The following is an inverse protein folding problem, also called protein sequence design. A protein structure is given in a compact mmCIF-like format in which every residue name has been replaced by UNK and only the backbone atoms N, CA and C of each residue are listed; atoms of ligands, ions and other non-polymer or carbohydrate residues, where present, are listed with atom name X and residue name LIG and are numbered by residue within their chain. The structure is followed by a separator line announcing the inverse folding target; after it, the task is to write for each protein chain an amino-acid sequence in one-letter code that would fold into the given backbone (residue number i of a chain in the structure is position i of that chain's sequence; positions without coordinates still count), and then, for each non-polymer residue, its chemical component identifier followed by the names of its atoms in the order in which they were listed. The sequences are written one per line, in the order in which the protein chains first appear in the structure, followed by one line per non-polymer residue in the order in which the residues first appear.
data_IF_536221639982
#
_entry.id   IF_536221639982
#
_cell.length_a   1.000
_cell.length_b   1.000
_cell.length_c   1.000
_cell.angle_alpha   90.00
_cell.angle_beta   90.00
_cell.angle_gamma   90.00
#
_symmetry.space_group_name_H-M   'P 1'
#
loop_
_entity.id
_entity.type
_entity.pdbx_description
1 polymer ?
#
# COMPACT_ATOMS: atom_id res chain seq x y z
N UNK A 1 -10.44 -21.16 18.20
CA UNK A 1 -10.69 -21.48 17.06
C UNK A 1 -10.81 -20.17 15.96
N UNK A 2 -10.25 -20.61 14.51
CA UNK A 2 -10.53 -20.07 13.59
C UNK A 2 -12.24 -19.60 13.43
N UNK A 3 -12.50 -18.14 12.79
CA UNK A 3 -14.03 -17.88 12.25
C UNK A 3 -14.04 -18.88 11.72
N UNK A 4 -13.03 -19.50 10.27
CA UNK A 4 -13.86 -20.62 9.43
C UNK A 4 -14.12 -21.85 10.15
N UNK A 5 -13.87 -21.91 11.63
CA UNK A 5 -14.59 -23.23 12.06
C UNK A 5 -15.50 -23.20 12.90
N UNK A 6 -16.35 -21.91 12.75
CA UNK A 6 -17.41 -21.33 13.13
C UNK A 6 -19.06 -22.10 12.06
N UNK A 7 -19.91 -22.58 12.98
CA UNK A 7 -20.93 -23.81 11.89
C UNK A 7 -21.92 -22.45 10.68
N UNK A 8 -21.76 -21.38 11.35
CA UNK A 8 -22.60 -20.24 10.41
C UNK A 8 -21.54 -19.32 9.36
N UNK A 9 -20.30 -19.55 9.62
CA UNK A 9 -19.02 -19.07 8.27
C UNK A 9 -19.46 -19.49 7.20
N UNK A 10 -19.13 -18.45 6.41
CA UNK A 10 -18.59 -19.02 4.91
C UNK A 10 -17.36 -19.64 4.66
N UNK A 11 -17.69 -20.52 4.12
CA UNK A 11 -16.30 -21.43 3.83
C UNK A 11 -15.17 -21.40 2.98
N UNK A 12 -16.18 -20.31 1.82
CA UNK A 12 -15.08 -19.95 1.18
C UNK A 12 -14.79 -18.52 1.08
N UNK A 13 -15.03 -17.76 2.32
CA UNK A 13 -14.63 -16.54 1.95
C UNK A 13 -13.77 -15.37 1.90
N UNK A 14 -12.33 -16.30 2.09
CA UNK A 14 -11.48 -15.53 1.32
C UNK A 14 -11.64 -15.55 0.11
N UNK A 15 -11.80 -16.28 -0.52
CA UNK A 15 -11.89 -16.23 -2.43
C UNK A 15 -13.50 -15.91 -2.75
N UNK A 16 -14.79 -15.84 -2.11
CA UNK A 16 -15.98 -15.54 -2.67
C UNK A 16 -16.19 -14.44 -2.81
N UNK A 17 -15.81 -13.90 -4.08
CA UNK A 17 -16.06 -12.05 -4.97
C UNK A 17 -17.73 -11.68 -3.98
N UNK A 18 -18.53 -12.20 -3.92
CA UNK A 18 -20.06 -11.99 -3.21
C UNK A 18 -20.14 -11.60 -2.07
N UNK A 19 -19.38 -12.86 -1.00
CA UNK A 19 -19.23 -12.34 0.07
C UNK A 19 -17.92 -10.83 0.64
N UNK A 20 -17.14 -10.94 0.06
CA UNK A 20 -16.53 -9.53 -0.34
C UNK A 20 -16.56 -8.28 -0.38
N UNK A 21 -17.66 -8.52 -1.43
CA UNK A 21 -18.20 -7.19 -1.45
C UNK A 21 -19.54 -7.11 -1.10
N UNK A 22 -20.33 -7.42 -0.26
CA UNK A 22 -21.54 -7.47 0.54
C UNK A 22 -20.55 -7.23 1.86
N UNK A 23 -19.54 -7.68 2.15
CA UNK A 23 -18.70 -6.85 3.28
C UNK A 23 -18.01 -5.60 3.32
N UNK A 24 -17.66 -5.16 1.75
CA UNK A 24 -17.13 -4.15 1.71
C UNK A 24 -18.55 -2.75 1.86
N UNK A 25 -19.33 -3.33 0.75
CA UNK A 25 -20.65 -2.54 1.04
C UNK A 25 -21.49 -2.34 2.65
N UNK A 26 -21.34 -3.45 2.86
CA UNK A 26 -21.68 -3.09 4.73
C UNK A 26 -20.54 -2.13 5.58
N UNK A 27 -19.64 -2.13 5.20
CA UNK A 27 -18.62 -1.45 5.57
C UNK A 27 -18.74 -0.32 5.23
N UNK A 28 -19.11 0.40 4.16
CA UNK A 28 -19.81 1.60 3.52
C UNK A 28 -20.93 2.14 4.52
N UNK A 29 -21.99 1.14 4.41
CA UNK A 29 -23.08 1.69 4.95
C UNK A 29 -22.88 1.89 6.47
N UNK A 30 -22.16 0.99 7.16
CA UNK A 30 -21.24 1.20 8.40
C UNK A 30 -20.74 2.58 8.73
N UNK A 31 -20.39 3.40 8.37
CA UNK A 31 -19.48 4.69 7.53
C UNK A 31 -18.23 4.24 8.18
N UNK A 32 -17.23 2.85 7.90
CA UNK A 32 -16.31 2.73 8.32
C UNK A 32 -15.13 3.91 7.43
N UNK A 33 -14.06 4.19 7.80
CA UNK A 33 -13.17 4.80 7.26
C UNK A 33 -12.27 4.09 6.03
N UNK A 34 -12.10 2.85 6.28
CA UNK A 34 -11.23 2.16 4.41
C UNK A 34 -11.61 0.57 5.43
N UNK A 35 -11.47 -0.23 4.64
CA UNK A 35 -11.03 -1.63 4.30
C UNK A 35 -9.41 -1.78 4.21
N UNK A 36 -8.55 -3.04 4.88
CA UNK A 36 -7.41 -3.04 5.02
C UNK A 36 -7.36 -4.35 4.64
N UNK A 37 -7.03 -4.44 2.95
CA UNK A 37 -5.97 -6.20 2.71
C UNK A 37 -4.94 -6.95 2.78
N UNK A 38 -4.78 -7.22 4.31
CA UNK A 38 -3.43 -7.67 4.81
C UNK A 38 -3.13 -8.56 3.23
N UNK A 39 -1.57 -8.96 3.35
CA UNK A 39 -1.34 -9.95 2.66
C UNK A 39 0.32 -10.83 3.09
N UNK A 40 0.85 -11.25 2.46
CA UNK A 40 1.87 -12.03 2.73
C UNK A 40 2.47 -13.04 1.36
N UNK A 41 3.39 -13.58 1.01
CA UNK A 41 4.12 -13.73 0.29
C UNK A 41 4.90 -14.77 0.11
N UNK A 42 4.30 -15.69 1.29
CA UNK A 42 4.31 -17.14 1.17
C UNK A 42 3.69 -17.82 2.52
N UNK A 43 3.12 -19.42 1.86
CA UNK A 43 2.09 -19.96 2.83
C UNK A 43 2.79 -21.76 2.61
N UNK A 44 2.51 -21.93 3.54
CA UNK A 44 3.26 -23.65 3.99
C UNK A 44 1.55 -24.25 4.18
N UNK A 45 2.12 -25.80 4.60
CA UNK A 45 1.07 -27.00 5.83
C UNK A 45 0.70 -26.09 6.84
N UNK A 46 0.94 -25.35 7.43
CA UNK A 46 1.03 -24.47 8.93
C UNK A 46 0.38 -23.07 9.17
N UNK A 47 0.26 -22.48 7.70
CA UNK A 47 -0.82 -21.48 7.52
C UNK A 47 -1.91 -21.77 8.12
N UNK A 48 -2.67 -20.09 9.06
CA UNK A 48 -3.71 -20.74 8.74
C UNK A 48 -4.67 -20.55 7.58
N UNK A 49 -5.91 -20.59 7.90
CA UNK A 49 -6.88 -20.87 6.27
C UNK A 49 -7.02 -19.90 5.47
N UNK A 50 -7.11 -18.29 6.26
CA UNK A 50 -6.85 -17.47 5.27
C UNK A 50 -5.97 -16.66 4.81
N UNK A 51 -5.18 -17.30 5.21
CA UNK A 51 -4.02 -17.20 4.38
C UNK A 51 -3.33 -18.46 3.25
N UNK A 52 -4.07 -19.37 3.48
CA UNK A 52 -3.58 -20.37 2.22
C UNK A 52 -4.37 -20.30 0.80
N UNK A 53 -5.15 -19.33 0.85
CA UNK A 53 -6.59 -19.26 0.05
C UNK A 53 -6.85 -17.45 -0.09
N UNK A 54 -6.08 -16.65 -0.80
CA UNK A 54 -7.35 -15.73 -0.76
C UNK A 54 -6.76 -14.68 -2.29
N UNK A 55 -7.61 -13.64 -2.14
CA UNK A 55 -7.54 -12.42 -3.64
C UNK A 55 -6.14 -11.83 -3.45
N UNK A 56 -5.68 -11.22 -4.25
CA UNK A 56 -4.62 -10.50 -4.39
C UNK A 56 -4.94 -9.12 -3.80
N UNK A 57 -4.19 -8.04 -2.71
CA UNK A 57 -4.77 -7.26 -2.63
C UNK A 57 -5.70 -6.02 -3.65
N UNK A 58 -4.33 -5.35 -4.38
CA UNK A 58 -4.61 -5.01 -5.70
C UNK A 58 -5.78 -5.22 -6.16
N UNK A 59 -5.93 -6.30 -6.82
CA UNK A 59 -6.78 -6.94 -7.61
C UNK A 59 -8.75 -6.79 -7.28
N UNK A 60 -8.42 -7.53 -6.47
CA UNK A 60 -9.95 -7.07 -5.33
C UNK A 60 -9.78 -5.92 -5.10
N UNK A 61 -9.17 -5.14 -4.76
CA UNK A 61 -9.40 -3.45 -4.21
C UNK A 61 -9.85 -2.85 -5.70
N UNK A 62 -8.95 -3.03 -6.81
CA UNK A 62 -9.92 -2.75 -8.12
C UNK A 62 -11.24 -2.95 -8.34
N UNK A 63 -11.40 -4.10 -8.16
CA UNK A 63 -13.37 -4.80 -8.05
C UNK A 63 -14.56 -3.80 -7.39
N UNK A 64 -13.35 -3.80 -5.77
CA UNK A 64 -14.64 -3.28 -4.96
C UNK A 64 -14.30 -1.72 -5.68
N UNK A 65 -13.38 -0.69 -5.72
CA UNK A 65 -13.39 0.46 -6.50
C UNK A 65 -14.80 0.74 -7.13
N UNK A 66 -15.33 -0.23 -8.02
CA UNK A 66 -16.23 -0.38 -9.58
C UNK A 66 -17.65 -0.19 -8.42
N UNK A 67 -17.39 -0.57 -7.25
CA UNK A 67 -19.12 -0.71 -6.37
C UNK A 67 -19.08 -0.14 -5.19
N UNK A 68 -17.76 0.39 -4.47
CA UNK A 68 -18.02 1.76 -3.49
C UNK A 68 -17.81 2.75 -3.76
N UNK A 69 -18.42 4.01 -3.03
CA UNK A 69 -18.45 5.20 -3.35
C UNK A 69 -17.41 6.25 -2.29
N UNK A 70 -17.36 5.58 -1.17
CA UNK A 70 -16.86 6.18 -0.05
C UNK A 70 -15.90 5.71 0.56
N UNK A 71 -15.93 4.50 1.30
CA UNK A 71 -14.73 3.53 1.51
C UNK A 71 -13.74 3.49 1.04
N UNK A 72 -12.96 3.63 1.94
CA UNK A 72 -11.38 3.73 1.93
C UNK A 72 -10.98 2.35 1.11
N UNK A 73 -9.89 1.89 0.42
CA UNK A 73 -9.43 0.93 -0.15
C UNK A 73 -8.21 1.08 0.13
N UNK A 74 -7.76 0.32 1.54
CA UNK A 74 -6.37 -0.06 1.45
C UNK A 74 -5.59 -1.25 1.23
N UNK A 75 -4.45 -1.13 0.38
CA UNK A 75 -4.04 -2.61 0.09
C UNK A 75 -2.58 -2.70 0.68
N UNK A 76 -1.92 -3.87 0.54
CA UNK A 76 -0.63 -4.67 1.37
C UNK A 76 -0.07 -5.10 0.44
N UNK A 77 1.15 -4.24 0.11
CA UNK A 77 2.05 -4.54 -0.65
C UNK A 77 4.01 -4.26 -0.22
N UNK A 78 4.61 -5.17 -1.05
CA UNK A 78 5.83 -5.55 -0.07
C UNK A 78 6.49 -4.79 -0.97
N UNK A 79 7.40 -3.87 -0.43
CA UNK A 79 8.72 -2.91 -1.34
C UNK A 79 10.14 -4.17 -1.48
N UNK A 80 10.07 -5.38 -0.59
CA UNK A 80 11.17 -5.88 -0.87
C UNK A 80 10.96 -7.25 -2.12
N UNK A 81 9.70 -7.55 -2.83
CA UNK A 81 9.41 -8.33 -3.60
C UNK A 81 8.95 -7.50 -5.40
N UNK A 82 9.17 -6.17 -5.25
CA UNK A 82 7.95 -5.46 -6.44
C UNK A 82 9.09 -4.50 -6.43
N UNK A 83 8.51 -3.62 -7.74
CA UNK A 83 9.10 -2.36 -8.74
C UNK A 83 8.87 -1.62 -8.31
N UNK A 84 9.57 -0.41 -7.53
CA UNK A 84 8.96 0.69 -7.45
C UNK A 84 8.11 2.24 -8.69
N UNK A 85 8.49 1.68 -9.83
CA UNK A 85 7.63 2.06 -10.78
C UNK A 85 6.27 1.28 -11.11
N UNK A 86 6.44 -0.09 -10.89
CA UNK A 86 5.19 -0.65 -11.07
C UNK A 86 4.48 -0.25 -9.77
N UNK A 87 4.97 -0.01 -8.74
CA UNK A 87 3.65 -0.07 -7.52
C UNK A 87 2.89 1.37 -7.61
N UNK A 88 4.26 2.26 -7.98
CA UNK A 88 3.70 3.64 -7.98
C UNK A 88 2.41 3.69 -9.32
N UNK A 89 2.57 3.29 -10.17
CA UNK A 89 1.20 3.27 -11.23
C UNK A 89 0.42 2.45 -10.84
N UNK A 90 0.61 1.17 -10.20
CA UNK A 90 -0.72 1.03 -9.84
C UNK A 90 -1.71 1.01 -8.97
N UNK A 91 -0.80 1.76 -7.66
CA UNK A 91 -1.90 2.54 -6.55
C UNK A 91 -2.59 4.02 -6.89
N UNK A 92 -1.46 4.45 -7.98
CA UNK A 92 -2.01 5.75 -9.13
C UNK A 92 -3.48 5.36 -9.46
N UNK A 93 -3.28 3.99 -10.33
CA UNK A 93 -4.30 3.53 -11.33
C UNK A 93 -5.59 3.16 -10.50
N UNK A 94 -5.35 2.64 -9.42
CA UNK A 94 -6.21 2.28 -7.71
C UNK A 94 -7.03 3.73 -7.75
N UNK A 95 -6.36 4.74 -7.39
CA UNK A 95 -6.55 6.23 -6.93
C UNK A 95 -7.56 6.83 -7.83
N UNK A 96 -6.95 6.65 -9.19
CA UNK A 96 -8.32 7.51 -9.96
C UNK A 96 -9.41 6.49 -10.24
N UNK A 97 -9.51 4.63 -10.13
CA UNK A 97 -10.59 4.13 -10.59
C UNK A 97 -11.65 4.40 -9.22
N UNK A 98 -10.89 4.64 -7.93
CA UNK A 98 -11.70 4.73 -6.57
C UNK A 98 -12.20 6.06 -6.44
N UNK A 99 -11.42 7.10 -7.22
CA UNK A 99 -11.60 8.85 -6.79
C UNK A 99 -11.01 8.94 -5.82
N UNK A 100 -10.03 8.78 -5.57
CA UNK A 100 -9.27 9.18 -4.68
C UNK A 100 -9.84 8.84 -3.16
N UNK A 101 -9.88 7.26 -2.98
CA UNK A 101 -9.56 6.73 -2.29
C UNK A 101 -8.83 5.30 -1.60
N UNK A 102 -7.60 5.10 -2.61
CA UNK A 102 -6.54 4.27 -2.57
C UNK A 102 -5.26 4.66 -1.37
N UNK A 103 -5.44 3.73 -0.54
CA UNK A 103 -3.93 3.25 0.64
C UNK A 103 -3.49 2.46 0.17
N UNK A 104 -2.14 3.03 0.53
CA UNK A 104 -0.85 1.57 0.23
C UNK A 104 -0.55 0.97 1.84
N UNK A 105 -0.56 -0.04 2.33
CA UNK A 105 0.21 -0.77 3.19
C UNK A 105 1.44 -1.15 2.90
N UNK A 106 2.04 0.01 3.06
CA UNK A 106 3.91 -0.92 2.78
C UNK A 106 4.30 -1.71 4.02
N UNK A 107 5.05 -3.05 3.05
CA UNK A 107 5.50 -4.04 4.46
C UNK A 107 6.95 -4.41 3.27
N UNK A 108 8.18 -4.78 4.49
CA UNK A 108 8.87 -5.23 3.67
C UNK A 108 9.20 -6.90 3.99
N UNK A 109 7.77 -7.73 3.93
CA UNK A 109 7.79 -8.54 4.12
C UNK A 109 8.74 -9.79 4.85
N UNK A 110 7.82 -9.96 6.22
CA UNK A 110 8.99 -11.14 7.83
C UNK A 110 9.13 -12.03 6.88
N UNK A 111 8.45 -12.80 6.22
CA UNK A 111 8.34 -14.07 5.88
C UNK A 111 9.48 -14.84 5.05
N UNK A 112 10.82 -14.90 5.16
CA UNK A 112 11.57 -15.60 4.80
C UNK A 112 11.56 -16.70 3.30
N UNK A 113 10.58 -17.71 3.52
CA UNK A 113 10.04 -18.54 2.49
C UNK A 113 9.70 -17.68 1.21
N UNK A 114 9.26 -16.30 1.34
CA UNK A 114 9.01 -15.51 0.06
C UNK A 114 10.21 -15.35 -0.96
N UNK A 115 11.33 -15.24 -0.41
CA UNK A 115 12.61 -15.11 -1.57
C UNK A 115 12.80 -16.21 -2.33
N UNK A 116 12.19 -17.55 -2.81
CA UNK A 116 12.30 -18.29 -2.74
C UNK A 116 11.10 -18.34 -4.43
N UNK A 117 9.95 -17.61 -3.52
CA UNK A 117 9.27 -17.36 -5.11
C UNK A 117 9.29 -15.92 -6.18
N UNK A 118 10.62 -15.43 -6.05
CA UNK A 118 11.04 -14.27 -6.43
C UNK A 118 12.24 -14.92 -6.84
N UNK A 119 12.93 -15.86 -7.43
CA UNK A 119 14.13 -16.24 -7.74
C UNK A 119 15.41 -15.78 -6.76
N UNK A 120 15.05 -15.70 -5.33
CA UNK A 120 16.20 -15.29 -4.33
C UNK A 120 16.20 -16.22 -3.54
N UNK A 121 17.98 -16.85 -3.26
CA UNK A 121 18.53 -17.99 -2.21
C UNK A 121 18.06 -17.33 -1.18
N UNK A 122 18.36 -15.98 -0.65
CA UNK A 122 18.30 -15.83 0.39
C UNK A 122 17.45 -14.69 0.93
N UNK A 123 16.52 -14.50 1.93
CA UNK A 123 15.70 -13.51 2.31
C UNK A 123 16.55 -12.28 2.68
N UNK A 124 16.24 -10.92 2.63
CA UNK A 124 17.33 -10.20 2.71
C UNK A 124 17.14 -9.76 4.61
N UNK A 125 18.31 -9.35 5.14
CA UNK A 125 18.18 -9.20 6.55
C UNK A 125 17.44 -8.15 6.97
N UNK A 126 16.75 -8.06 8.21
CA UNK A 126 15.51 -6.88 8.81
C UNK A 126 16.43 -5.88 8.44
N UNK A 127 17.51 -5.36 9.02
CA UNK A 127 17.76 -3.67 8.67
C UNK A 127 17.83 -3.28 7.22
N UNK A 128 18.41 -4.43 6.58
CA UNK A 128 18.55 -3.95 4.45
C UNK A 128 17.04 -4.03 4.26
N UNK A 129 16.13 -4.89 4.45
CA UNK A 129 14.99 -4.47 3.98
C UNK A 129 14.45 -2.74 4.45
N UNK A 130 14.49 -2.70 5.47
CA UNK A 130 13.87 -1.24 5.91
C UNK A 130 14.89 -0.46 5.12
N UNK A 131 16.15 -0.38 4.83
CA UNK A 131 16.70 0.72 3.86
C UNK A 131 16.52 0.39 2.57
N UNK A 132 16.40 -0.61 1.85
CA UNK A 132 15.28 -0.87 1.13
C UNK A 132 14.54 0.09 0.67
N UNK A 133 13.38 -0.51 1.69
CA UNK A 133 12.50 0.42 1.67
C UNK A 133 12.36 1.73 2.15
N UNK A 134 12.97 2.32 2.48
CA UNK A 134 12.99 3.58 2.84
C UNK A 134 13.41 4.57 1.25
N UNK A 135 14.13 4.23 0.63
CA UNK A 135 14.86 4.27 -0.76
C UNK A 135 13.59 4.28 -1.56
N UNK A 136 12.80 3.20 -1.12
CA UNK A 136 11.89 2.79 -2.61
C UNK A 136 10.71 3.37 -2.16
N UNK A 137 10.55 4.35 -0.90
CA UNK A 137 9.02 4.94 -0.95
C UNK A 137 9.17 6.75 -1.35
N UNK A 138 10.83 7.12 -1.51
CA UNK A 138 11.40 8.43 -1.70
C UNK A 138 11.04 8.03 -3.56
N UNK A 139 11.04 6.46 -3.98
CA UNK A 139 11.12 6.35 -5.42
C UNK A 139 9.80 6.46 -5.94
N UNK A 140 8.91 5.76 -5.15
CA UNK A 140 7.36 5.90 -5.58
C UNK A 140 6.71 7.40 -5.06
N UNK A 141 7.52 8.31 -4.32
CA UNK A 141 6.48 9.15 -3.81
C UNK A 141 6.93 10.09 -4.92
N UNK A 142 8.04 10.30 -5.41
CA UNK A 142 9.01 11.12 -6.44
C UNK A 142 8.13 10.80 -7.59
N UNK A 143 7.95 9.41 -7.84
CA UNK A 143 7.24 8.67 -9.50
C UNK A 143 5.48 9.52 -9.58
N UNK A 144 4.91 9.71 -8.06
CA UNK A 144 3.47 9.95 -7.68
C UNK A 144 3.88 11.76 -8.52
N UNK A 145 4.39 12.57 -7.68
CA UNK A 145 4.77 13.91 -8.02
C UNK A 145 5.52 14.39 -10.17
N UNK A 146 5.41 13.34 -10.71
CA UNK A 146 5.80 13.24 -11.96
C UNK A 146 5.15 14.45 -12.97
N UNK A 147 3.99 14.78 -12.26
CA UNK A 147 2.74 15.22 -12.84
C UNK A 147 2.24 16.72 -11.82
N UNK A 148 2.18 17.97 -12.45
CA UNK A 148 1.28 18.76 -12.00
C UNK A 148 -0.32 18.38 -12.03
N UNK A 149 -0.82 18.80 -11.25
CA UNK A 149 -2.48 18.86 -11.16
C UNK A 149 -3.34 19.03 -12.59
N UNK A 150 -2.72 20.01 -12.89
CA UNK A 150 -3.18 20.91 -14.16
C UNK A 150 -2.86 20.87 -15.28
N UNK A 151 -1.64 19.91 -15.40
CA UNK A 151 -0.79 19.77 -16.37
C UNK A 151 -1.39 19.13 -17.57
N UNK A 152 -2.93 18.09 -17.67
CA UNK A 152 -3.43 17.66 -18.89
C UNK A 152 -4.33 18.66 -18.99
N UNK A 153 -4.14 19.63 -20.26
CA UNK A 153 -5.10 20.52 -20.89
C UNK A 153 -6.17 20.55 -21.48
N UNK A 154 -5.73 18.89 -22.31
CA UNK A 154 -6.95 18.24 -23.18
C UNK A 154 -7.96 19.32 -24.47
N UNK A 155 -6.83 20.60 -24.64
CA UNK A 155 -7.70 21.06 -25.76
C UNK A 155 -7.88 20.79 -26.60
N UNK A 156 -9.34 20.61 -27.12
CA UNK A 156 -9.53 19.99 -28.52
C UNK A 156 -9.38 20.76 -29.39
N UNK A 157 -9.71 22.12 -29.32
CA UNK A 157 -9.64 23.21 -30.56
C UNK A 157 -7.86 23.44 -31.09
N UNK A 158 -7.18 23.52 -29.83
CA UNK A 158 -5.92 24.01 -30.11
C UNK A 158 -4.97 22.46 -30.54
N UNK A 159 -5.54 21.40 -29.95
CA UNK A 159 -4.75 19.78 -30.02
C UNK A 159 -4.09 20.13 -28.86
N UNK A 160 -3.64 20.56 -27.92
CA UNK A 160 -2.48 20.67 -27.00
C UNK A 160 -3.18 20.19 -26.11
N UNK A 161 -2.73 18.76 -25.45
CA UNK A 161 -3.04 17.44 -24.60
C UNK A 161 -2.36 17.57 -23.20
N UNK A 162 -1.40 18.70 -23.08
CA UNK A 162 -0.64 18.83 -22.03
C UNK A 162 0.47 19.75 -21.92
N UNK A 163 0.94 20.48 -20.79
CA UNK A 163 1.48 21.34 -20.73
C UNK A 163 3.09 20.70 -20.68
N UNK A 164 3.92 20.42 -21.40
CA UNK A 164 5.19 19.97 -20.89
C UNK A 164 6.35 20.73 -19.95
N UNK A 165 5.46 21.81 -19.18
CA UNK A 165 6.25 22.48 -18.40
C UNK A 165 5.98 22.37 -17.01
N UNK A 166 4.92 21.40 -16.61
CA UNK A 166 3.90 20.57 -15.39
C UNK A 166 4.55 19.16 -15.73
N UNK A 167 5.53 18.48 -16.53
CA UNK A 167 5.91 17.06 -16.51
C UNK A 167 7.54 17.23 -15.67
N UNK A 168 7.41 16.59 -14.75
CA UNK A 168 8.66 16.29 -14.09
C UNK A 168 9.46 15.16 -14.14
N UNK A 169 10.92 15.24 -14.85
CA UNK A 169 11.31 13.35 -14.60
C UNK A 169 11.52 13.47 -13.48
N UNK A 170 11.78 11.88 -12.76
CA UNK A 170 12.22 11.64 -11.44
C UNK A 170 13.79 11.57 -11.03
N UNK A 171 14.60 10.73 -12.67
CA UNK A 171 15.92 10.80 -12.61
C UNK A 171 16.61 10.42 -11.19
N UNK A 172 16.04 9.48 -10.78
CA UNK A 172 16.35 8.42 -9.36
C UNK A 172 17.73 7.71 -9.51
N UNK A 173 18.80 8.20 -8.77
CA UNK A 173 20.18 7.15 -8.71
C UNK A 173 20.98 6.91 -7.17
N UNK A 174 19.87 5.84 -6.58
CA UNK A 174 20.00 5.34 -5.01
C UNK A 174 21.25 4.49 -5.10
N UNK A 175 21.17 4.22 -4.18
CA UNK A 175 21.82 2.78 -3.49
C UNK A 175 21.52 1.32 -3.93
N UNK A 176 20.34 1.34 -3.96
CA UNK A 176 19.02 0.07 -4.43
C UNK A 176 18.53 0.42 -5.99
N UNK A 177 18.22 2.11 -6.20
CA UNK A 177 17.18 2.18 -7.26
C UNK A 177 17.61 2.86 -8.20
N UNK A 178 17.48 2.55 -9.81
CA UNK A 178 17.95 3.28 -10.16
C UNK A 178 16.32 3.83 -11.54
N UNK A 179 15.78 4.39 -11.49
CA UNK A 179 14.78 5.08 -11.82
C UNK A 179 14.55 6.38 -12.68
N UNK A 180 14.13 6.36 -13.95
CA UNK A 180 14.00 7.71 -14.72
C UNK A 180 12.99 8.02 -14.79
N UNK A 181 12.07 7.70 -14.17
CA UNK A 181 10.49 8.16 -14.84
C UNK A 181 10.23 9.29 -16.31
N UNK A 182 9.91 9.97 -16.15
CA UNK A 182 8.13 10.09 -15.29
C UNK A 182 7.42 8.88 -15.05
N UNK A 183 6.39 9.24 -14.79
CA UNK A 183 4.85 7.78 -14.11
C UNK A 183 4.69 8.19 -15.36
N UNK A 184 4.09 7.23 -16.06
CA UNK A 184 2.57 7.36 -17.45
C UNK A 184 1.70 7.55 -17.01
N UNK A 185 0.88 7.98 -15.56
CA UNK A 185 -0.57 8.26 -15.39
C UNK A 185 -0.14 9.59 -14.30
N UNK A 186 -1.26 10.41 -14.97
CA UNK A 186 -1.46 11.60 -14.25
C UNK A 186 -1.63 11.77 -12.80
N UNK A 187 -1.38 12.77 -11.77
CA UNK A 187 -1.44 13.14 -10.64
C UNK A 187 -2.80 12.71 -10.25
N UNK A 188 -2.87 11.71 -9.03
CA UNK A 188 -4.12 11.05 -8.54
C UNK A 188 -5.20 12.01 -8.21
N UNK A 189 -6.31 11.92 -8.11
CA UNK A 189 -7.16 12.86 -7.11
C UNK A 189 -6.86 13.37 -5.73
N UNK A 190 -6.58 12.28 -4.82
CA UNK A 190 -5.86 13.13 -3.25
C UNK A 190 -4.50 13.35 -3.79
N UNK A 191 -4.01 13.68 -4.50
CA UNK A 191 -2.72 14.01 -4.62
C UNK A 191 -1.49 12.81 -4.48
N UNK A 192 -1.52 11.75 -3.97
CA UNK A 192 -0.92 10.49 -4.14
C UNK A 192 -1.80 9.73 -2.77
N UNK A 193 -1.50 8.22 -2.95
CA UNK A 193 -2.18 7.38 -2.28
C UNK A 193 -1.53 7.57 -0.67
N UNK A 194 -2.41 7.38 0.46
CA UNK A 194 -2.15 7.55 2.01
C UNK A 194 -1.14 6.05 1.59
N UNK A 195 -0.32 6.71 2.78
CA UNK A 195 0.73 5.59 3.11
C UNK A 195 0.62 4.71 4.42
N UNK A 196 0.18 3.42 4.51
CA UNK A 196 0.24 3.25 5.96
C UNK A 196 1.55 2.11 6.25
N UNK A 197 1.80 2.31 6.95
CA UNK A 197 2.71 1.51 7.90
C UNK A 197 2.20 0.43 8.92
N UNK A 198 2.96 -0.70 9.11
CA UNK A 198 2.17 -1.53 10.27
C UNK A 198 3.74 -2.10 11.27
N UNK A 199 4.91 -1.67 10.73
CA UNK A 199 5.62 -2.33 11.96
C UNK A 199 6.18 -1.83 13.04
N UNK A 200 6.36 -2.63 14.34
CA UNK A 200 6.55 -1.56 15.26
C UNK A 200 7.70 -2.09 15.84
N UNK A 201 8.82 -2.59 15.15
CA UNK A 201 10.02 -2.32 15.59
C UNK A 201 11.00 -0.95 15.21
N UNK A 202 11.93 -0.77 15.93
CA UNK A 202 12.60 0.71 15.80
C UNK A 202 12.72 1.07 14.60
N UNK A 203 13.09 0.09 13.57
CA UNK A 203 13.59 0.36 11.81
C UNK A 203 12.02 0.67 11.52
N UNK A 204 11.37 0.16 12.15
CA UNK A 204 9.64 -0.05 11.20
C UNK A 204 8.75 1.50 11.87
N UNK A 205 9.30 1.98 13.16
CA UNK A 205 8.64 3.14 13.69
C UNK A 205 9.65 4.03 12.70
N UNK A 206 10.73 3.69 12.58
CA UNK A 206 11.85 5.13 12.20
C UNK A 206 11.40 5.55 10.43
N UNK A 207 11.31 4.27 9.51
CA UNK A 207 10.30 4.20 8.15
C UNK A 207 8.80 4.78 8.17
N UNK A 208 8.03 4.73 9.60
CA UNK A 208 7.00 4.89 9.54
C UNK A 208 6.76 6.59 9.69
N UNK A 209 7.75 7.17 10.66
CA UNK A 209 7.77 8.45 11.06
C UNK A 209 8.48 9.52 10.21
N UNK A 210 9.05 8.59 9.19
CA UNK A 210 9.53 9.78 7.70
C UNK A 210 8.23 9.76 6.62
N UNK A 211 7.78 8.20 6.29
CA UNK A 211 7.16 8.11 5.46
C UNK A 211 5.25 8.06 5.45
N UNK A 212 4.78 7.81 6.27
CA UNK A 212 3.95 7.11 6.39
C UNK A 212 2.84 8.43 6.98
N UNK A 213 1.58 8.63 6.34
CA UNK A 213 0.86 8.91 6.97
C UNK A 213 -0.64 8.41 7.83
N UNK A 214 -0.59 6.88 7.93
CA UNK A 214 -1.18 6.21 9.08
C UNK A 214 0.10 5.18 9.48
N UNK A 215 0.04 4.72 10.72
CA UNK A 215 -0.11 3.53 11.32
C UNK A 215 -0.99 2.33 11.93
N UNK A 216 -1.04 1.27 11.41
CA UNK A 216 -1.55 0.33 11.99
C UNK A 216 -0.27 -0.25 13.05
N UNK A 217 -1.30 -0.96 13.93
CA UNK A 217 -0.74 -1.14 15.33
C UNK A 217 -1.37 -2.23 16.05
N UNK A 218 -1.04 -2.86 16.62
CA UNK A 218 -1.57 -3.90 18.06
C UNK A 218 -1.01 -3.85 19.03
N UNK A 219 -1.56 -3.48 20.21
CA UNK A 219 -1.22 -4.09 21.97
C UNK A 219 -2.64 -4.51 22.54
N UNK A 220 -1.61 -5.35 23.30
CA UNK A 220 -2.41 -5.81 24.22
C UNK A 220 -3.23 -5.15 25.85
N UNK A 221 -2.22 -3.48 26.04
CA UNK A 221 -2.62 -2.67 27.20
C UNK A 221 -2.61 -1.45 26.31
N UNK A 222 -3.09 -0.20 27.15
CA UNK A 222 -3.51 0.74 27.56
C UNK A 222 -2.01 1.68 27.31
N UNK A 223 -1.28 1.16 28.13
CA UNK A 223 0.09 1.44 28.78
C UNK A 223 0.89 1.32 27.57
N UNK A 224 0.76 0.28 26.83
CA UNK A 224 2.14 -0.18 25.98
C UNK A 224 1.20 0.81 24.42
N UNK A 225 0.09 1.08 24.24
CA UNK A 225 -0.18 1.79 23.06
C UNK A 225 0.59 3.09 23.16
N UNK A 226 -0.01 3.74 24.51
CA UNK A 226 0.06 5.52 24.97
C UNK A 226 2.08 5.24 24.43
N UNK A 227 2.76 4.20 25.32
CA UNK A 227 4.15 4.34 24.90
C UNK A 227 4.52 4.47 23.27
N UNK A 228 3.89 3.28 22.91
CA UNK A 228 4.06 3.82 21.37
C UNK A 228 3.55 4.70 20.66
N UNK A 229 2.82 5.27 20.88
CA UNK A 229 2.31 6.58 20.16
C UNK A 229 3.10 7.47 20.97
N UNK A 230 3.08 7.81 21.79
CA UNK A 230 4.38 8.78 22.45
C UNK A 230 5.71 8.60 21.51
N UNK A 231 6.33 7.38 21.73
CA UNK A 231 7.72 7.18 20.79
C UNK A 231 7.27 7.76 19.08
N UNK A 232 6.65 7.10 18.74
CA UNK A 232 6.56 7.43 17.40
C UNK A 232 6.15 9.16 16.89
N UNK A 233 5.24 10.14 17.71
CA UNK A 233 4.96 11.41 17.65
C UNK A 233 6.49 12.04 18.17
N UNK A 234 7.59 11.80 19.14
CA UNK A 234 8.91 11.88 19.32
C UNK A 234 9.48 11.62 18.28
N UNK A 235 9.55 10.88 17.36
CA UNK A 235 10.39 10.59 16.29
C UNK A 235 10.07 11.65 15.14
N UNK A 236 8.12 11.40 15.35
CA UNK A 236 8.03 12.50 13.93
C UNK A 236 8.65 13.66 13.92
N UNK A 237 8.85 15.00 15.14
CA UNK A 237 9.63 15.91 15.74
C UNK A 237 11.14 16.15 14.57
N UNK A 238 11.74 14.76 14.68
CA UNK A 238 12.94 14.97 13.68
C UNK A 238 13.15 14.83 12.79
N UNK A 239 11.89 14.90 11.93
CA UNK A 239 11.90 14.43 10.85
C UNK A 239 10.77 15.94 9.79
N UNK A 240 10.31 16.82 10.58
CA UNK A 240 10.08 18.19 10.25
C UNK A 240 8.49 17.83 10.86
#
# INVERSE_FOLDING_TARGET
MSAEGHPAAVADASINFDFVKETALKAEEGKLDFIFVADGLYINEKSIPHFLNRFEPLTVLSALASITSRLGLVGTLSTSYSEPFTVARQFASLDHLSNGRAGWNVVTSPLEGSAKNFSREKHPEHALRYRIADEYLDVVKGLWDSWEGDAFIRNKESGQFFDASKLHTLDHHGDFFQVSGPLNIGRTPQGRPIVFQAGASDDGKKLAAKHADAIFTHHDTRGEAQAFYRDVKQQLESHG
#
